data_IF_506355138831
#
_entry.id   IF_506355138831
#
_cell.length_a   1.000
_cell.length_b   1.000
_cell.length_c   1.000
_cell.angle_alpha   90.00
_cell.angle_beta   90.00
_cell.angle_gamma   90.00
#
_symmetry.space_group_name_H-M   'P 1'
#
loop_
_entity.id
_entity.type
_entity.pdbx_description
1 polymer ?
#
# COMPACT_ATOMS: atom_id res chain seq x y z
N UNK A 1 21.32 10.95 -22.46
CA UNK A 1 20.12 10.41 -22.93
C UNK A 1 20.02 9.03 -22.76
N UNK A 2 19.13 8.71 -21.81
CA UNK A 2 18.79 7.20 -21.33
C UNK A 2 18.36 6.90 -22.62
N UNK A 3 18.11 5.42 -23.03
CA UNK A 3 17.64 4.48 -24.13
C UNK A 3 16.26 4.82 -23.76
N UNK A 4 15.07 4.83 -24.46
CA UNK A 4 13.75 4.84 -24.39
C UNK A 4 13.39 3.37 -23.55
N UNK A 5 12.62 3.53 -22.85
CA UNK A 5 11.95 2.16 -22.12
C UNK A 5 11.23 1.37 -23.76
N UNK A 6 11.37 0.63 -24.00
CA UNK A 6 10.79 -0.78 -24.25
C UNK A 6 9.68 -1.93 -23.57
N UNK A 7 8.47 -2.11 -24.03
CA UNK A 7 7.72 -2.77 -23.75
C UNK A 7 7.24 -3.82 -24.70
N UNK A 8 7.55 -5.24 -23.95
CA UNK A 8 6.82 -6.35 -24.74
C UNK A 8 6.30 -7.11 -23.69
N UNK A 9 5.23 -7.34 -24.42
CA UNK A 9 4.10 -8.76 -23.69
C UNK A 9 4.89 -9.98 -23.19
N UNK A 10 4.38 -10.49 -22.38
CA UNK A 10 4.94 -11.56 -21.75
C UNK A 10 3.31 -12.45 -21.39
N UNK A 11 3.47 -13.64 -23.02
CA UNK A 11 2.84 -14.70 -23.27
C UNK A 11 2.95 -15.57 -22.73
N UNK A 12 1.84 -16.86 -22.74
CA UNK A 12 2.12 -18.71 -22.57
C UNK A 12 2.50 -18.85 -20.72
N UNK A 13 2.89 -20.17 -20.30
CA UNK A 13 2.89 -20.16 -19.20
C UNK A 13 1.90 -20.01 -18.02
N UNK A 14 2.17 -19.81 -17.04
CA UNK A 14 1.07 -20.06 -16.10
C UNK A 14 0.15 -18.63 -15.36
N UNK A 15 0.32 -17.59 -16.55
CA UNK A 15 -0.26 -16.41 -16.34
C UNK A 15 0.62 -15.55 -15.47
N UNK A 16 -0.19 -14.43 -14.90
CA UNK A 16 0.51 -13.87 -13.82
C UNK A 16 0.69 -14.56 -12.53
N UNK A 17 1.57 -13.77 -11.46
CA UNK A 17 1.94 -14.70 -10.28
C UNK A 17 1.51 -13.20 -9.39
N UNK A 18 1.12 -12.24 -9.35
CA UNK A 18 0.56 -11.00 -8.77
C UNK A 18 -1.14 -11.04 -8.19
N UNK A 19 -1.19 -12.34 -7.60
CA UNK A 19 -2.32 -12.19 -6.66
C UNK A 19 -3.08 -11.75 -5.32
N UNK A 20 -4.05 -11.61 -5.17
CA UNK A 20 -4.19 -10.67 -4.16
C UNK A 20 -5.13 -12.05 -3.45
N UNK A 21 -5.17 -11.76 -2.30
CA UNK A 21 -5.54 -13.06 -1.33
C UNK A 21 -6.80 -13.09 -1.29
N UNK A 22 -7.74 -11.42 -1.40
CA UNK A 22 -9.31 -10.97 -0.97
C UNK A 22 -9.27 -11.14 -2.52
N UNK A 23 -10.90 -11.00 -2.25
CA UNK A 23 -11.78 -10.82 -3.39
C UNK A 23 -11.60 -10.02 -4.33
N UNK A 24 -10.96 -9.67 -5.47
CA UNK A 24 -11.09 -8.49 -6.05
C UNK A 24 -12.59 -8.33 -7.25
N UNK A 25 -12.18 -7.50 -7.87
CA UNK A 25 -13.32 -7.40 -8.97
C UNK A 25 -12.87 -8.18 -9.89
N UNK A 26 -13.29 -9.09 -10.38
CA UNK A 26 -13.57 -9.40 -11.95
C UNK A 26 -13.24 -8.80 -13.36
N UNK A 27 -11.80 -8.77 -13.38
CA UNK A 27 -11.61 -7.36 -14.20
C UNK A 27 -12.12 -7.69 -16.20
N UNK A 28 -12.39 -9.15 -16.08
CA UNK A 28 -13.28 -9.36 -17.54
C UNK A 28 -14.32 -8.77 -17.36
N UNK A 29 -15.39 -9.47 -16.52
CA UNK A 29 -16.66 -8.08 -16.42
C UNK A 29 -17.05 -6.94 -16.40
N UNK A 30 -15.85 -6.26 -15.75
CA UNK A 30 -15.94 -5.09 -15.63
C UNK A 30 -15.38 -4.58 -17.22
N UNK A 31 -14.96 -4.95 -17.93
CA UNK A 31 -14.30 -4.35 -19.37
C UNK A 31 -12.66 -3.58 -19.05
N UNK A 32 -12.03 -5.06 -18.31
CA UNK A 32 -10.51 -4.19 -18.33
C UNK A 32 -9.82 -5.65 -18.91
N UNK A 33 -8.45 -5.42 -18.81
CA UNK A 33 -7.63 -6.15 -19.31
C UNK A 33 -6.55 -6.44 -18.12
N UNK A 34 -5.92 -7.40 -17.94
CA UNK A 34 -5.00 -7.70 -17.24
C UNK A 34 -3.99 -8.59 -17.79
N UNK A 35 -2.88 -7.72 -18.32
CA UNK A 35 -1.50 -8.26 -19.39
C UNK A 35 -0.28 -7.44 -18.54
N UNK A 36 0.47 -8.80 -18.63
CA UNK A 36 2.08 -8.40 -18.02
C UNK A 36 3.27 -8.13 -19.04
N UNK A 37 4.05 -7.53 -18.99
CA UNK A 37 4.88 -7.01 -19.76
C UNK A 37 6.25 -7.39 -19.22
N UNK A 38 7.51 -7.40 -20.04
CA UNK A 38 8.98 -7.16 -20.00
C UNK A 38 9.10 -5.67 -20.22
N UNK A 39 9.47 -4.96 -19.53
CA UNK A 39 10.39 -3.17 -19.34
C UNK A 39 11.44 -3.27 -19.76
N UNK A 40 12.22 -3.11 -20.96
CA UNK A 40 13.48 -3.08 -20.83
C UNK A 40 14.48 -1.42 -20.90
N UNK A 41 15.15 -1.29 -20.83
CA UNK A 41 16.17 -0.09 -21.19
C UNK A 41 17.39 -0.18 -20.28
N UNK A 42 18.26 1.36 -19.76
CA UNK A 42 19.22 1.75 -19.44
C UNK A 42 19.03 2.09 -18.25
N UNK A 43 19.35 1.63 -16.93
CA UNK A 43 19.12 2.79 -15.80
C UNK A 43 20.79 3.08 -15.19
N UNK A 44 20.25 4.47 -14.63
CA UNK A 44 21.48 4.52 -13.28
C UNK A 44 20.97 4.98 -12.20
N UNK A 45 22.27 4.95 -11.46
CA UNK A 45 22.74 5.04 -9.83
C UNK A 45 21.82 6.74 -9.49
N UNK A 46 20.49 6.85 -9.03
CA UNK A 46 20.30 8.21 -8.69
C UNK A 46 20.53 8.57 -7.06
N UNK A 47 20.61 7.79 -6.48
CA UNK A 47 20.26 7.79 -4.93
C UNK A 47 22.03 7.14 -4.79
N UNK A 48 22.27 7.91 -3.75
CA UNK A 48 23.64 7.61 -2.91
C UNK A 48 24.77 8.27 -3.93
N UNK A 49 25.93 8.24 -3.35
CA UNK A 49 27.25 8.88 -3.80
C UNK A 49 28.21 7.91 -4.58
N UNK A 50 28.18 6.48 -4.62
CA UNK A 50 29.47 5.36 -4.80
C UNK A 50 28.80 5.31 -6.34
N UNK A 51 30.09 5.92 -7.15
CA UNK A 51 30.37 5.76 -8.98
C UNK A 51 30.11 4.22 -9.29
N UNK A 52 28.74 4.64 -10.36
CA UNK A 52 28.57 3.16 -10.84
C UNK A 52 27.79 3.44 -11.90
N UNK A 53 28.44 2.92 -13.16
CA UNK A 53 27.97 3.12 -14.44
C UNK A 53 26.74 2.38 -14.59
N UNK A 54 26.07 3.07 -15.89
CA UNK A 54 25.05 3.04 -16.23
C UNK A 54 24.33 1.04 -16.72
N UNK A 55 23.51 0.78 -16.34
CA UNK A 55 23.04 -0.71 -16.44
C UNK A 55 22.07 -1.39 -17.12
N UNK A 56 21.79 -2.19 -18.13
CA UNK A 56 20.86 -2.52 -18.96
C UNK A 56 19.88 -3.98 -17.77
N UNK A 57 18.59 -3.50 -17.86
CA UNK A 57 17.86 -3.91 -16.98
C UNK A 57 16.31 -4.64 -18.26
N UNK A 58 16.00 -5.52 -17.68
CA UNK A 58 14.46 -6.24 -18.33
C UNK A 58 13.77 -6.24 -17.23
N UNK A 59 12.92 -5.64 -16.76
CA UNK A 59 11.73 -6.04 -15.31
C UNK A 59 10.24 -6.14 -15.89
N UNK A 60 9.38 -6.69 -14.99
CA UNK A 60 8.46 -6.73 -15.21
C UNK A 60 7.30 -5.88 -14.88
N UNK A 61 6.59 -5.54 -15.32
CA UNK A 61 5.55 -4.33 -15.41
C UNK A 61 4.05 -5.12 -15.60
N UNK A 62 3.14 -4.84 -14.45
CA UNK A 62 1.93 -5.98 -14.69
C UNK A 62 0.52 -4.43 -14.92
N UNK A 63 0.35 -4.47 -16.05
CA UNK A 63 -0.82 -3.28 -16.34
C UNK A 63 -2.44 -4.07 -16.72
N UNK A 64 -3.06 -3.78 -15.72
CA UNK A 64 -4.41 -3.63 -15.41
C UNK A 64 -5.21 -2.11 -15.81
N UNK A 65 -6.25 -2.53 -16.98
CA UNK A 65 -6.74 -1.33 -17.38
C UNK A 65 -8.40 -1.22 -18.53
N UNK A 66 -8.76 -0.24 -18.29
CA UNK A 66 -9.93 -0.33 -19.53
C UNK A 66 -9.92 -0.96 -20.60
N UNK A 67 -10.36 -2.10 -21.37
CA UNK A 67 -10.28 -2.16 -22.25
C UNK A 67 -10.69 -1.22 -23.79
N UNK A 68 -11.41 -0.16 -23.24
CA UNK A 68 -12.30 0.52 -24.18
C UNK A 68 -11.32 1.96 -23.98
N UNK A 69 -11.11 2.81 -24.60
CA UNK A 69 -10.73 4.39 -24.20
C UNK A 69 -11.39 5.28 -23.67
N UNK A 70 -13.12 4.78 -23.74
CA UNK A 70 -13.99 5.61 -23.55
C UNK A 70 -14.75 5.44 -22.11
N UNK A 71 -14.51 4.05 -21.12
CA UNK A 71 -14.53 3.69 -19.93
C UNK A 71 -13.47 4.38 -19.03
N UNK A 72 -12.24 4.91 -19.82
CA UNK A 72 -10.75 5.22 -19.39
C UNK A 72 -11.19 6.57 -18.66
N UNK A 73 -10.91 6.42 -17.24
CA UNK A 73 -10.77 8.01 -17.15
C UNK A 73 -9.69 9.10 -16.58
N UNK A 74 -8.37 8.68 -17.88
CA UNK A 74 -7.22 9.57 -18.15
C UNK A 74 -6.11 9.29 -16.38
N UNK A 75 -6.58 8.45 -15.32
CA UNK A 75 -6.01 8.58 -14.11
C UNK A 75 -5.30 6.80 -14.29
N UNK A 76 -4.13 7.34 -13.96
CA UNK A 76 -2.93 6.22 -13.75
C UNK A 76 -2.42 5.49 -12.76
N UNK A 77 -2.36 4.95 -11.93
CA UNK A 77 -1.91 4.51 -10.36
C UNK A 77 -1.12 3.62 -10.76
N UNK A 78 0.39 3.97 -10.66
CA UNK A 78 1.67 2.91 -10.67
C UNK A 78 1.56 2.64 -9.32
N UNK A 79 2.43 1.34 -9.28
CA UNK A 79 2.16 0.94 -7.72
C UNK A 79 3.60 0.71 -7.77
N UNK A 80 4.76 0.36 -6.67
CA UNK A 80 5.98 0.14 -6.64
C UNK A 80 5.75 -1.07 -6.22
N UNK A 81 5.77 -2.67 -6.56
CA UNK A 81 5.57 -3.62 -5.89
C UNK A 81 6.70 -3.85 -4.78
N UNK A 82 5.80 -4.42 -3.77
CA UNK A 82 6.34 -4.75 -2.56
C UNK A 82 7.12 -5.87 -2.40
N UNK A 83 8.59 -6.11 -1.99
CA UNK A 83 9.49 -7.34 -1.82
C UNK A 83 9.71 -8.05 -0.79
N UNK A 84 8.81 -7.39 0.36
CA UNK A 84 9.48 -7.71 1.45
C UNK A 84 9.30 -9.49 1.95
N UNK A 85 8.41 -9.68 0.86
CA UNK A 85 8.05 -11.64 1.45
C UNK A 85 9.07 -12.01 0.91
N UNK A 86 10.24 -11.69 -0.14
CA UNK A 86 11.07 -12.47 -1.05
C UNK A 86 10.61 -12.53 -2.73
N UNK A 87 9.41 -11.76 -2.75
CA UNK A 87 8.87 -11.59 -4.13
C UNK A 87 8.10 -10.81 -4.16
N UNK A 88 7.44 -10.10 -5.69
CA UNK A 88 6.65 -9.02 -5.73
C UNK A 88 5.40 -9.67 -5.37
N UNK A 89 4.88 -8.67 -4.31
CA UNK A 89 3.51 -8.72 -3.99
C UNK A 89 2.52 -7.03 -4.64
N UNK A 90 1.49 -7.14 -4.59
CA UNK A 90 0.62 -5.48 -5.23
C UNK A 90 -0.03 -5.61 -3.63
N UNK A 91 0.28 -5.03 -2.68
CA UNK A 91 -0.58 -4.36 -1.55
C UNK A 91 -2.05 -3.56 -1.89
N UNK A 92 -1.26 -2.28 -2.62
CA UNK A 92 -1.75 -1.73 -2.66
C UNK A 92 -3.13 -1.87 -3.92
N UNK A 93 -2.80 -2.77 -4.50
CA UNK A 93 -3.86 -3.06 -5.56
C UNK A 93 -4.81 -3.86 -4.74
N UNK A 94 -4.77 -4.91 -3.54
CA UNK A 94 -5.12 -5.75 -2.72
C UNK A 94 -6.37 -4.22 -1.94
N UNK A 95 -6.02 -3.39 -1.56
CA UNK A 95 -6.96 -2.63 -0.77
C UNK A 95 -7.79 -1.73 -2.16
N UNK A 96 -7.21 -1.38 -3.30
CA UNK A 96 -7.25 -0.25 -4.10
C UNK A 96 -8.53 -0.77 -5.10
N UNK A 97 -8.01 -2.14 -5.54
CA UNK A 97 -9.06 -2.94 -6.53
C UNK A 97 -10.52 -2.30 -7.13
N UNK A 98 -11.31 -2.59 -5.98
CA UNK A 98 -12.78 -2.15 -5.95
C UNK A 98 -12.74 -0.11 -6.53
N UNK A 99 -11.81 0.72 -6.13
CA UNK A 99 -12.06 2.20 -6.74
C UNK A 99 -11.57 2.19 -7.70
N UNK A 100 -10.40 1.62 -7.92
CA UNK A 100 -9.89 1.25 -9.39
C UNK A 100 -10.93 1.27 -11.05
N UNK A 101 -11.35 0.19 -10.40
CA UNK A 101 -12.00 -0.78 -10.87
C UNK A 101 -13.72 0.64 -11.14
N UNK A 102 -14.45 0.71 -10.51
CA UNK A 102 -15.64 1.53 -10.23
C UNK A 102 -15.28 2.78 -11.25
N UNK A 103 -13.85 3.21 -10.53
CA UNK A 103 -13.68 4.80 -11.08
C UNK A 103 -12.59 4.67 -12.77
N UNK A 104 -12.72 3.71 -13.14
CA UNK A 104 -12.16 3.61 -14.70
C UNK A 104 -10.43 4.08 -14.60
N UNK A 105 -10.15 3.67 -13.29
CA UNK A 105 -8.58 3.77 -13.03
C UNK A 105 -7.27 3.01 -14.02
N UNK A 106 -6.34 3.27 -14.88
CA UNK A 106 -5.63 2.18 -14.99
C UNK A 106 -4.84 1.99 -13.74
N UNK A 107 -3.89 0.86 -13.99
CA UNK A 107 -2.99 0.20 -12.91
C UNK A 107 -1.64 -0.35 -13.78
N UNK A 108 -0.96 -0.06 -12.82
CA UNK A 108 0.76 -0.86 -13.36
C UNK A 108 1.57 -1.08 -12.26
N UNK A 109 1.36 -2.22 -11.44
CA UNK A 109 2.73 -2.47 -11.30
C UNK A 109 3.85 -2.80 -11.29
N UNK A 110 4.72 -1.88 -10.77
CA UNK A 110 6.21 -2.03 -11.17
C UNK A 110 7.01 -2.88 -10.35
N UNK A 111 7.82 -4.13 -11.36
CA UNK A 111 8.79 -4.93 -10.31
C UNK A 111 10.26 -4.11 -10.04
N UNK A 112 10.27 -2.96 -9.07
CA UNK A 112 11.41 -1.60 -9.34
C UNK A 112 12.46 -2.30 -8.62
N UNK A 113 12.65 -3.53 -7.79
CA UNK A 113 13.50 -3.72 -7.38
C UNK A 113 14.27 -5.41 -7.83
N UNK A 114 15.24 -5.22 -7.21
CA UNK A 114 15.89 -7.15 -7.81
C UNK A 114 15.43 -8.05 -7.30
N UNK A 115 14.74 -8.22 -5.90
CA UNK A 115 14.22 -9.48 -5.21
C UNK A 115 13.15 -9.76 -5.82
N UNK A 116 12.25 -8.53 -6.48
CA UNK A 116 10.87 -8.81 -7.37
C UNK A 116 11.04 -9.84 -8.72
N UNK A 117 12.63 -9.72 -9.67
CA UNK A 117 12.80 -10.37 -10.73
C UNK A 117 13.69 -12.03 -10.54
N UNK A 118 14.77 -11.37 -9.27
CA UNK A 118 15.91 -12.17 -9.08
C UNK A 118 15.40 -13.32 -7.76
N UNK A 119 14.68 -13.00 -7.46
CA UNK A 119 14.07 -14.07 -5.78
C UNK A 119 15.29 -13.22 -5.17
N UNK A 120 15.09 -13.65 -3.45
CA UNK A 120 16.33 -13.31 -2.84
C UNK A 120 15.12 -14.06 -1.27
N UNK A 121 15.60 -13.84 -0.20
CA UNK A 121 15.54 -14.22 0.54
C UNK A 121 14.37 -12.78 2.07
N UNK A 122 12.84 -13.44 1.64
CA UNK A 122 12.43 -12.59 2.12
C UNK A 122 12.13 -11.92 3.65
N UNK A 123 11.98 -11.16 4.34
CA UNK A 123 12.23 -10.69 6.15
C UNK A 123 11.03 -10.98 6.50
N UNK A 124 9.85 -10.97 5.78
CA UNK A 124 9.18 -11.99 6.62
C UNK A 124 8.40 -13.05 5.19
N UNK A 125 8.85 -13.84 5.68
CA UNK A 125 8.21 -15.40 5.33
C UNK A 125 7.12 -16.43 6.09
N UNK A 126 6.27 -16.74 4.78
CA UNK A 126 5.04 -17.35 5.34
C UNK A 126 6.34 -18.96 5.53
N UNK A 127 5.94 -19.98 5.93
CA UNK A 127 6.35 -21.53 5.73
C UNK A 127 6.18 -21.95 4.84
N UNK A 128 5.85 -21.53 3.48
CA UNK A 128 5.43 -22.47 2.43
C UNK A 128 6.52 -21.83 1.27
N UNK A 129 8.02 -22.66 1.47
CA UNK A 129 8.92 -22.95 0.50
C UNK A 129 9.93 -21.24 0.25
N UNK A 130 11.06 -21.72 0.07
CA UNK A 130 11.62 -20.57 -0.60
C UNK A 130 11.39 -19.55 -1.50
N UNK A 131 11.11 -18.02 -1.38
CA UNK A 131 10.85 -17.38 -2.37
C UNK A 131 11.98 -17.64 -3.85
N UNK A 132 11.36 -17.66 -4.55
CA UNK A 132 11.56 -18.27 -6.29
C UNK A 132 11.57 -16.86 -6.84
N UNK A 133 12.92 -16.86 -7.85
CA UNK A 133 12.80 -15.72 -8.79
C UNK A 133 11.58 -15.57 -9.98
N UNK A 134 11.32 -15.04 -10.58
CA UNK A 134 10.60 -15.04 -11.51
C UNK A 134 10.99 -16.34 -12.27
N UNK A 135 12.06 -16.46 -13.15
CA UNK A 135 12.14 -17.00 -14.01
C UNK A 135 11.88 -18.73 -13.27
N UNK A 136 12.28 -19.01 -12.35
CA UNK A 136 12.24 -20.13 -11.69
C UNK A 136 10.95 -20.65 -11.11
N UNK A 137 10.44 -19.21 -11.09
CA UNK A 137 8.43 -19.92 -11.31
C UNK A 137 8.02 -20.31 -12.30
N UNK A 138 8.52 -19.29 -13.44
CA UNK A 138 8.02 -19.51 -14.98
C UNK A 138 9.19 -19.65 -15.94
N UNK A 139 9.55 -20.37 -16.38
CA UNK A 139 10.92 -20.04 -17.26
C UNK A 139 11.59 -20.08 -18.49
N UNK A 140 9.98 -20.37 -19.32
CA UNK A 140 9.69 -19.70 -20.37
C UNK A 140 9.07 -18.55 -20.54
N UNK A 141 8.04 -18.38 -19.86
CA UNK A 141 7.29 -16.94 -19.47
C UNK A 141 8.15 -15.55 -19.43
N UNK A 142 9.32 -15.62 -17.92
CA UNK A 142 10.32 -15.15 -17.74
C UNK A 142 11.40 -14.84 -18.07
N UNK A 143 11.57 -15.77 -19.77
CA UNK A 143 13.01 -15.92 -19.91
C UNK A 143 13.41 -14.41 -20.62
N UNK A 144 14.74 -14.26 -20.04
CA UNK A 144 15.69 -12.97 -20.41
C UNK A 144 15.16 -11.31 -19.54
N UNK A 145 14.29 -11.93 -18.24
CA UNK A 145 13.58 -10.82 -17.37
C UNK A 145 15.27 -10.85 -16.55
N UNK A 146 15.77 -9.02 -15.88
CA UNK A 146 16.99 -9.15 -15.34
C UNK A 146 17.21 -7.97 -14.29
N UNK A 147 17.70 -7.89 -13.29
CA UNK A 147 17.26 -6.74 -12.71
C UNK A 147 18.95 -6.39 -12.37
N UNK A 148 19.42 -4.86 -12.49
CA UNK A 148 20.97 -5.09 -12.54
C UNK A 148 21.16 -4.87 -10.88
N UNK A 149 20.60 -4.56 -10.00
CA UNK A 149 20.40 -4.12 -8.38
C UNK A 149 19.42 -3.16 -8.17
N UNK A 150 19.45 -2.94 -6.57
CA UNK A 150 18.80 -1.95 -5.94
C UNK A 150 19.40 -0.64 -6.12
N UNK A 151 20.79 -0.62 -6.69
CA UNK A 151 21.34 0.59 -6.62
C UNK A 151 20.93 1.61 -7.76
N UNK A 152 19.91 0.61 -9.23
CA UNK A 152 18.95 1.16 -9.58
C UNK A 152 18.02 1.39 -9.74
N UNK A 153 17.09 0.98 -8.73
CA UNK A 153 15.08 0.58 -8.80
C UNK A 153 15.51 2.26 -8.67
N UNK A 154 15.53 3.24 -8.36
CA UNK A 154 14.88 4.65 -8.45
C UNK A 154 14.68 5.17 -9.50
N UNK A 155 15.87 4.88 -10.70
CA UNK A 155 15.83 5.29 -12.26
C UNK A 155 14.82 4.55 -13.11
N UNK A 156 14.72 2.60 -12.59
CA UNK A 156 13.97 1.71 -12.96
C UNK A 156 12.45 2.43 -13.08
N UNK A 157 12.30 2.72 -12.10
CA UNK A 157 10.71 3.06 -11.67
C UNK A 157 10.34 4.45 -11.98
N UNK A 158 11.48 5.30 -11.95
CA UNK A 158 11.55 7.19 -12.31
C UNK A 158 11.32 6.39 -14.20
N UNK A 159 11.67 5.70 -14.84
CA UNK A 159 12.25 6.11 -16.34
C UNK A 159 10.91 5.19 -16.61
N UNK A 160 10.63 3.72 -16.13
CA UNK A 160 8.97 3.65 -16.36
C UNK A 160 7.62 4.21 -16.36
N UNK A 161 8.64 5.32 -15.19
CA UNK A 161 6.95 5.89 -15.13
C UNK A 161 7.26 7.00 -15.80
N UNK A 162 7.68 7.46 -16.23
CA UNK A 162 8.05 8.61 -17.47
C UNK A 162 7.52 8.03 -18.88
N UNK A 163 8.03 7.01 -19.02
CA UNK A 163 7.54 5.63 -20.43
C UNK A 163 5.79 5.24 -20.39
N UNK A 164 5.42 5.48 -19.42
CA UNK A 164 3.88 5.22 -19.03
C UNK A 164 2.84 6.51 -19.58
N UNK A 165 3.58 7.98 -19.47
CA UNK A 165 3.00 9.34 -20.22
C UNK A 165 2.47 8.68 -21.73
N UNK A 166 3.90 8.48 -22.25
CA UNK A 166 3.61 8.29 -23.98
C UNK A 166 3.32 7.49 -23.98
N UNK A 167 1.89 7.19 -24.66
CA UNK A 167 1.06 6.22 -25.11
C UNK A 167 1.20 5.72 -26.66
N UNK A 168 1.76 7.00 -27.17
CA UNK A 168 1.21 6.59 -28.77
C UNK A 168 2.39 5.70 -29.64
N UNK A 169 3.32 4.99 -28.86
CA UNK A 169 4.31 3.81 -29.35
C UNK A 169 3.36 2.61 -29.84
N UNK A 170 3.53 2.18 -30.54
CA UNK A 170 2.66 0.80 -31.35
C UNK A 170 3.20 -0.46 -30.59
N UNK A 171 2.47 -0.87 -29.55
CA UNK A 171 2.89 -2.25 -28.53
C UNK A 171 2.87 -1.44 -27.26
N UNK A 172 2.35 -0.31 -26.75
CA UNK A 172 2.66 0.22 -25.93
C UNK A 172 1.40 0.10 -24.52
N UNK A 173 1.43 -0.64 -23.62
CA UNK A 173 0.75 -1.24 -22.80
C UNK A 173 -0.55 -0.69 -22.63
N UNK A 174 -0.59 1.16 -22.24
CA UNK A 174 -1.34 1.84 -22.23
C UNK A 174 -1.80 2.02 -23.45
N UNK A 175 -2.00 2.15 -25.19
CA UNK A 175 -1.79 2.31 -26.22
C UNK A 175 -3.18 2.70 -26.36
N UNK A 176 -3.74 3.37 -26.83
CA UNK A 176 -4.95 4.16 -27.19
C UNK A 176 -5.85 4.92 -25.97
N UNK A 177 -5.15 4.92 -24.66
CA UNK A 177 -5.50 4.97 -23.79
C UNK A 177 -4.94 7.35 -23.84
N UNK A 178 -5.53 8.04 -23.27
CA UNK A 178 -4.56 9.47 -23.00
C UNK A 178 -4.64 9.62 -21.34
N UNK A 179 -3.32 9.42 -21.08
CA UNK A 179 -3.06 9.62 -19.57
C UNK A 179 -2.93 10.49 -19.44
N UNK A 180 -4.14 11.60 -18.36
CA UNK A 180 -3.74 12.98 -18.15
C UNK A 180 -2.83 12.61 -16.44
N UNK A 181 -3.12 12.27 -15.63
CA UNK A 181 -2.55 12.34 -13.98
C UNK A 181 -1.74 10.65 -13.95
N UNK A 182 -0.68 10.77 -13.37
CA UNK A 182 -0.01 9.56 -13.07
C UNK A 182 0.32 9.65 -11.41
N UNK A 183 0.02 8.57 -10.43
CA UNK A 183 -0.18 8.40 -9.03
C UNK A 183 1.29 7.65 -8.90
N UNK A 184 2.11 7.55 -7.94
CA UNK A 184 2.86 6.78 -6.84
C UNK A 184 2.28 6.60 -6.18
N UNK A 185 1.78 5.14 -5.84
CA UNK A 185 1.75 4.10 -4.46
C UNK A 185 2.82 3.19 -4.53
N UNK A 186 2.67 2.54 -3.02
CA UNK A 186 3.16 1.69 -2.18
C UNK A 186 2.87 1.90 -0.72
N UNK A 187 3.32 0.52 -0.15
CA UNK A 187 2.99 0.02 0.85
C UNK A 187 4.44 -0.53 1.13
N UNK A 188 4.74 -0.32 2.74
CA UNK A 188 5.85 -0.94 3.92
C UNK A 188 7.26 -0.61 3.25
N UNK A 189 7.97 -1.53 2.90
CA UNK A 189 9.11 -1.26 2.21
C UNK A 189 8.94 -0.43 0.63
N UNK A 190 8.33 -0.86 0.34
CA UNK A 190 7.46 0.03 -1.14
C UNK A 190 7.35 1.84 -0.83
N UNK A 191 6.47 2.04 0.53
CA UNK A 191 6.32 3.33 1.29
C UNK A 191 7.91 4.04 1.54
N UNK A 192 8.86 2.82 1.94
CA UNK A 192 9.99 3.07 2.56
C UNK A 192 10.95 3.77 1.09
N UNK A 193 10.64 2.96 0.19
CA UNK A 193 11.35 3.66 -1.76
C UNK A 193 10.74 4.54 -1.45
N UNK A 194 9.56 4.83 -1.63
CA UNK A 194 8.72 6.38 -1.93
C UNK A 194 8.83 7.50 -0.91
N UNK A 195 9.11 7.15 -0.06
CA UNK A 195 10.40 8.31 0.64
C UNK A 195 11.36 8.16 0.31
N UNK A 196 12.12 7.89 0.09
CA UNK A 196 13.62 8.36 -0.52
C UNK A 196 13.49 8.83 -2.21
N UNK A 197 12.30 7.97 -2.60
CA UNK A 197 12.63 8.89 -3.90
C UNK A 197 11.95 10.22 -3.92
N UNK A 198 11.10 10.49 -3.30
CA UNK A 198 10.67 11.76 -2.83
C UNK A 198 11.34 12.69 -2.44
N UNK A 199 12.13 12.65 -1.60
CA UNK A 199 13.13 13.55 -1.22
C UNK A 199 14.14 13.82 -2.20
N UNK A 200 14.78 12.52 -2.42
CA UNK A 200 16.02 12.40 -3.55
C UNK A 200 16.10 12.58 -5.01
N UNK A 201 15.21 11.58 -5.32
CA UNK A 201 14.84 11.72 -7.05
C UNK A 201 14.96 13.04 -7.89
N UNK A 202 15.54 13.66 -8.20
CA UNK A 202 14.32 14.59 -9.66
C UNK A 202 13.58 14.14 -10.25
N UNK A 203 12.46 14.34 -9.83
CA UNK A 203 11.15 13.30 -10.60
C UNK A 203 9.57 14.42 -11.05
N UNK A 204 10.23 15.76 -10.24
CA UNK A 204 8.80 16.71 -10.66
C UNK A 204 8.35 15.83 -11.89
N UNK A 205 9.12 15.42 -12.47
CA UNK A 205 7.91 15.17 -14.37
C UNK A 205 7.62 13.85 -14.47
N UNK A 206 7.90 13.27 -13.38
CA UNK A 206 7.43 11.81 -13.32
C UNK A 206 5.94 11.55 -12.58
N UNK A 207 5.50 11.82 -11.50
CA UNK A 207 4.56 11.97 -11.14
C UNK A 207 3.96 12.66 -10.66
N UNK A 208 2.69 12.68 -10.76
CA UNK A 208 1.93 14.05 -10.32
C UNK A 208 1.04 13.80 -8.66
N UNK A 209 1.61 12.39 -7.65
CA UNK A 209 1.04 12.91 -6.57
C UNK A 209 1.55 11.43 -6.02
N UNK A 210 1.65 11.53 -4.32
CA UNK A 210 2.26 10.57 -3.94
C UNK A 210 1.55 9.86 -2.87
N UNK A 211 0.80 8.22 -3.12
CA UNK A 211 0.24 7.82 -1.77
C UNK A 211 1.33 6.89 -1.39
N UNK A 212 1.71 6.95 0.39
CA UNK A 212 2.65 6.74 1.06
C UNK A 212 2.21 5.59 2.32
N UNK A 213 1.89 4.53 2.24
CA UNK A 213 0.99 3.69 3.36
C UNK A 213 2.42 2.99 4.18
N UNK A 214 2.03 2.75 5.25
CA UNK A 214 2.94 1.92 6.12
C UNK A 214 4.18 2.38 6.26
N UNK A 215 5.01 3.36 5.65
CA UNK A 215 6.33 3.78 5.89
C UNK A 215 6.87 4.01 7.19
N UNK A 216 8.16 3.37 7.22
CA UNK A 216 8.91 3.21 8.47
C UNK A 216 9.58 5.04 8.22
N UNK A 217 10.18 5.22 10.09
CA UNK A 217 10.91 6.39 9.96
C UNK A 217 11.81 6.90 8.98
N UNK A 218 12.38 5.70 8.80
CA UNK A 218 13.87 5.78 7.49
C UNK A 218 13.42 5.60 6.09
N UNK A 219 13.93 5.70 5.10
CA UNK A 219 13.51 5.78 3.82
C UNK A 219 14.47 4.42 3.57
N UNK A 220 14.52 3.75 2.29
CA UNK A 220 15.02 2.71 1.83
C UNK A 220 16.18 3.18 1.42
N UNK A 221 17.73 2.60 1.48
CA UNK A 221 18.73 3.24 1.25
C UNK A 221 18.67 2.85 -0.40
N UNK A 222 20.12 3.71 -1.13
CA UNK A 222 20.26 2.77 -2.06
C UNK A 222 21.09 1.78 -2.65
N UNK A 223 20.70 0.75 -2.79
CA UNK A 223 21.40 -0.94 -2.82
C UNK A 223 22.52 -0.89 -3.00
N UNK A 224 23.13 -1.69 -3.24
CA UNK A 224 24.24 -2.16 -4.15
C UNK A 224 24.13 -3.09 -5.29
N UNK A 225 25.26 -3.34 -6.84
CA UNK A 225 25.11 -3.67 -7.50
C UNK A 225 25.06 -4.94 -7.62
N UNK A 226 24.14 -6.03 -8.22
CA UNK A 226 23.73 -7.38 -8.37
C UNK A 226 23.25 -7.53 -7.00
N UNK A 227 22.37 -6.97 -5.96
CA UNK A 227 21.62 -7.53 -4.73
C UNK A 227 20.62 -6.37 -4.48
N UNK A 228 19.73 -6.95 -3.86
CA UNK A 228 18.37 -6.65 -3.51
C UNK A 228 18.67 -5.83 -1.44
N UNK A 229 18.17 -4.83 -1.25
CA UNK A 229 18.27 -4.04 0.06
C UNK A 229 17.45 -5.27 1.18
N UNK A 230 18.69 -5.32 1.82
CA UNK A 230 17.68 -6.28 3.26
C UNK A 230 17.14 -4.90 4.41
N UNK A 231 15.66 -4.99 3.65
CA UNK A 231 15.10 -4.05 4.34
C UNK A 231 14.91 -4.31 5.95
N UNK A 232 15.44 -5.35 6.72
CA UNK A 232 15.66 -5.04 8.52
C UNK A 232 16.58 -4.26 8.65
N UNK A 233 17.72 -3.83 7.90
CA UNK A 233 18.52 -2.73 8.07
C UNK A 233 17.77 -1.15 8.33
N UNK A 234 16.85 -1.54 7.68
CA UNK A 234 16.17 0.52 7.46
C UNK A 234 15.65 0.51 8.58
N UNK A 235 14.64 -0.66 9.28
CA UNK A 235 14.19 -0.47 10.94
C UNK A 235 15.23 0.49 11.81
N UNK A 236 17.08 0.40 11.64
CA UNK A 236 17.54 1.34 12.04
C UNK A 236 17.92 2.08 11.80
N UNK A 237 18.03 2.42 10.35
CA UNK A 237 17.77 4.11 9.26
C UNK A 237 17.55 5.49 10.40
N UNK A 238 18.33 6.19 9.73
CA UNK A 238 18.19 7.88 10.39
C UNK A 238 16.85 8.20 10.07
N UNK A 239 16.29 8.53 10.88
CA UNK A 239 14.37 8.94 10.56
C UNK A 239 14.70 10.35 9.80
N UNK A 240 13.99 9.80 8.53
CA UNK A 240 14.07 10.60 7.37
C UNK A 240 12.44 11.48 7.58
N UNK A 241 12.24 12.66 7.47
CA UNK A 241 10.72 13.67 7.10
C UNK A 241 10.87 13.94 5.18
N UNK A 242 9.19 13.91 5.32
CA UNK A 242 9.22 13.90 3.95
C UNK A 242 9.50 15.54 3.52
N UNK A 243 9.98 16.05 2.31
CA UNK A 243 10.30 17.62 1.70
C UNK A 243 8.99 17.59 1.20
N UNK A 244 8.30 18.89 1.24
CA UNK A 244 7.12 19.54 0.96
C UNK A 244 7.57 20.68 -0.01
N UNK A 245 8.65 21.06 -0.55
CA UNK A 245 8.73 21.73 -1.33
C UNK A 245 8.35 21.97 -2.57
N UNK A 246 8.11 20.71 -3.03
CA UNK A 246 7.87 20.10 -4.55
C UNK A 246 6.51 20.27 -4.86
N UNK A 247 5.57 20.64 -6.17
CA UNK A 247 4.74 20.63 -6.64
C UNK A 247 4.00 19.51 -6.34
N UNK A 248 3.73 18.19 -6.31
CA UNK A 248 3.09 17.49 -6.25
C UNK A 248 2.82 16.68 -5.21
N UNK A 249 1.76 16.66 -4.74
CA UNK A 249 1.25 16.66 -3.30
C UNK A 249 1.55 15.10 -2.79
N UNK A 250 1.38 14.59 -1.87
CA UNK A 250 1.97 13.44 -0.60
C UNK A 250 0.77 13.44 0.13
N UNK A 251 0.28 12.10 0.55
CA UNK A 251 -0.58 11.44 1.04
C UNK A 251 -0.18 10.13 2.26
N UNK A 252 0.27 10.59 3.30
CA UNK A 252 0.67 9.70 3.62
C UNK A 252 -0.40 9.18 4.95
N UNK A 253 -0.60 7.67 4.86
CA UNK A 253 -0.77 6.75 5.44
C UNK A 253 -0.37 5.76 6.44
N UNK A 254 -0.81 5.40 8.08
CA UNK A 254 -0.25 5.16 8.58
C UNK A 254 -0.87 4.36 9.83
N UNK A 255 -0.91 3.15 10.03
CA UNK A 255 -1.10 2.14 11.17
C UNK A 255 -0.85 2.43 12.63
N UNK A 256 -1.56 1.47 13.59
CA UNK A 256 -1.21 1.76 14.82
C UNK A 256 0.53 0.68 15.18
N UNK A 257 0.62 -0.09 14.19
CA UNK A 257 1.81 -0.58 14.32
C UNK A 257 2.73 0.18 13.61
N UNK A 258 2.71 0.84 12.81
CA UNK A 258 3.82 1.63 12.29
C UNK A 258 4.57 3.23 12.92
N UNK A 259 3.22 3.78 13.76
CA UNK A 259 3.56 4.73 14.14
C UNK A 259 4.45 3.79 15.44
N UNK A 260 4.31 3.22 16.21
CA UNK A 260 4.91 2.69 16.79
C UNK A 260 5.72 1.24 16.14
N UNK A 261 6.52 0.31 17.16
CA UNK A 261 6.95 -0.81 16.68
C UNK A 261 8.37 -0.49 15.93
N UNK A 262 8.94 -1.37 14.99
CA UNK A 262 10.59 -1.36 15.10
C UNK A 262 10.37 -0.04 13.87
N UNK A 263 8.62 0.11 13.24
CA UNK A 263 8.72 1.62 12.22
C UNK A 263 9.13 2.82 12.64
N UNK A 264 8.53 2.99 14.28
CA UNK A 264 9.57 4.46 14.77
C UNK A 264 8.75 5.20 14.31
N UNK A 265 7.71 5.08 13.43
CA UNK A 265 6.77 6.55 12.79
C UNK A 265 6.33 8.03 13.19
N UNK A 266 6.16 7.45 14.58
CA UNK A 266 5.77 8.53 15.90
C UNK A 266 7.10 9.77 15.79
N UNK A 267 8.24 9.37 15.10
CA UNK A 267 10.03 10.17 15.21
C UNK A 267 9.98 11.08 14.05
N UNK A 268 9.29 10.92 13.44
CA UNK A 268 8.98 11.86 12.09
C UNK A 268 7.95 12.37 11.71
N UNK A 269 6.68 12.28 12.63
CA UNK A 269 5.74 12.97 12.41
C UNK A 269 5.62 14.62 12.01
N UNK A 270 5.01 14.61 11.01
CA UNK A 270 5.14 15.82 10.26
C UNK A 270 3.35 16.70 10.08
N UNK A 271 2.87 17.82 10.95
CA UNK A 271 2.20 18.24 10.64
C UNK A 271 1.51 18.42 9.22
N UNK A 272 0.19 18.19 8.55
CA UNK A 272 -0.58 18.43 7.35
C UNK A 272 -0.08 20.04 7.38
N UNK A 273 0.24 20.20 5.55
CA UNK A 273 0.42 21.44 5.02
C UNK A 273 -0.17 21.51 3.62
N UNK A 274 0.20 22.29 2.61
CA UNK A 274 -0.28 22.51 1.32
C UNK A 274 -0.02 21.56 0.67
N UNK A 275 1.10 20.15 0.83
CA UNK A 275 1.24 19.43 -0.27
C UNK A 275 1.55 18.23 0.39
N UNK A 276 1.46 17.80 1.93
CA UNK A 276 1.01 16.89 2.80
C UNK A 276 0.35 16.79 3.80
N UNK A 277 -0.35 15.99 3.55
CA UNK A 277 -1.82 15.11 4.02
C UNK A 277 -0.85 13.70 5.08
N UNK A 278 -1.47 13.97 6.16
CA UNK A 278 -0.99 12.52 6.79
C UNK A 278 -2.33 12.24 7.42
N UNK A 279 -2.93 10.21 7.27
CA UNK A 279 -3.71 10.14 8.03
C UNK A 279 -3.33 8.82 8.94
N UNK A 280 -3.29 9.17 10.23
CA UNK A 280 -3.38 7.92 11.61
C UNK A 280 -4.07 7.21 11.83
N UNK A 281 -4.75 5.49 11.39
CA UNK A 281 -5.82 5.19 11.13
C UNK A 281 -5.96 4.09 12.70
N UNK A 282 -6.59 4.32 13.38
CA UNK A 282 -7.12 3.87 14.60
C UNK A 282 -7.57 2.24 14.24
N UNK A 283 -7.20 1.57 15.19
CA UNK A 283 -7.65 -0.45 15.23
C UNK A 283 -7.26 -0.68 13.73
N UNK A 284 -5.99 -0.36 13.10
CA UNK A 284 -5.41 -1.23 12.10
C UNK A 284 -4.20 -1.26 12.66
N UNK A 285 -3.80 -2.42 11.45
CA UNK A 285 -2.70 -2.91 11.73
C UNK A 285 -1.43 -3.06 10.60
N UNK A 286 -0.38 -3.10 10.46
CA UNK A 286 0.39 -2.76 8.90
C UNK A 286 -0.32 -3.58 7.85
N UNK A 287 -0.60 -5.00 7.87
CA UNK A 287 -1.37 -5.85 7.03
C UNK A 287 -2.84 -6.46 7.66
N UNK A 288 -4.02 -6.03 7.47
CA UNK A 288 -4.89 -7.40 7.93
C UNK A 288 -5.35 -8.56 7.42
N UNK A 289 -6.55 -8.41 7.56
CA UNK A 289 -7.42 -9.87 7.24
C UNK A 289 -7.44 -9.53 5.75
N UNK A 290 -7.74 -8.28 5.55
CA UNK A 290 -8.36 -8.12 3.92
C UNK A 290 -6.93 -8.25 2.98
N UNK A 291 -6.04 -8.03 3.92
CA UNK A 291 -4.75 -8.59 2.79
C UNK A 291 -4.22 -9.66 2.80
N UNK A 292 -4.58 -10.91 3.89
CA UNK A 292 -4.17 -11.76 4.00
C UNK A 292 -5.12 -13.11 3.20
N UNK A 293 -5.89 -12.87 3.45
CA UNK A 293 -7.50 -13.27 3.28
C UNK A 293 -8.03 -15.06 4.06
N UNK A 294 -8.15 -15.72 3.34
CA UNK A 294 -7.75 -17.63 3.79
C UNK A 294 -6.67 -17.67 4.23
N UNK A 295 -5.65 -17.40 3.52
CA UNK A 295 -3.92 -17.85 3.86
C UNK A 295 -4.06 -17.44 5.38
N UNK A 296 -4.26 -16.59 6.36
CA UNK A 296 -4.44 -16.08 7.53
C UNK A 296 -4.29 -17.59 8.56
N UNK A 297 -4.94 -18.77 8.20
CA UNK A 297 -4.54 -20.32 8.62
C UNK A 297 -3.20 -20.75 8.83
N UNK A 298 -2.17 -19.86 8.15
CA UNK A 298 -1.18 -20.09 7.68
C UNK A 298 -0.45 -19.11 8.37
N UNK A 299 -0.64 -18.05 8.64
CA UNK A 299 0.42 -17.57 9.55
C UNK A 299 0.85 -18.07 11.04
N UNK A 300 0.26 -18.70 11.31
CA UNK A 300 0.39 -19.39 12.51
C UNK A 300 0.43 -18.11 14.00
N UNK A 301 -0.10 -17.40 13.68
CA UNK A 301 -0.52 -16.61 14.93
C UNK A 301 -1.49 -16.83 15.68
N UNK A 302 -0.77 -16.43 17.24
CA UNK A 302 -1.51 -17.43 18.67
C UNK A 302 -2.95 -16.72 18.73
N UNK A 303 -3.54 -15.43 18.15
CA UNK A 303 -4.92 -14.57 18.02
C UNK A 303 -5.20 -14.27 16.17
N UNK A 304 -6.51 -14.37 15.93
CA UNK A 304 -6.71 -14.02 15.39
C UNK A 304 -6.20 -12.35 14.43
N UNK A 305 -5.80 -12.43 12.95
CA UNK A 305 -4.96 -11.12 12.84
C UNK A 305 -6.36 -9.57 12.75
N UNK A 306 -5.78 -9.08 12.59
CA UNK A 306 -6.70 -7.43 12.87
C UNK A 306 -7.79 -7.21 11.55
N UNK A 307 -8.95 -7.05 12.01
CA UNK A 307 -10.41 -6.40 11.15
C UNK A 307 -10.40 -5.08 10.73
N UNK A 308 -9.40 -4.52 10.75
CA UNK A 308 -9.44 -3.76 10.64
C UNK A 308 -10.12 -3.03 8.93
N UNK A 309 -10.14 -2.11 9.10
CA UNK A 309 -11.48 -1.27 7.63
C UNK A 309 -10.54 -0.34 7.07
N UNK A 310 -9.27 -0.49 6.97
CA UNK A 310 -8.03 0.06 6.39
C UNK A 310 -8.46 0.43 4.77
N UNK A 311 -8.93 -0.92 3.78
CA UNK A 311 -9.33 -0.63 2.44
C UNK A 311 -10.63 0.84 2.22
N UNK A 312 -11.00 0.98 2.92
CA UNK A 312 -12.45 2.13 2.85
C UNK A 312 -11.78 3.49 3.22
N UNK A 313 -10.51 3.05 4.03
CA UNK A 313 -10.05 4.52 4.16
C UNK A 313 -9.03 4.66 3.48
N UNK A 314 -8.42 3.92 2.50
CA UNK A 314 -7.72 3.65 1.07
C UNK A 314 -7.72 3.87 0.35
N UNK A 315 -9.00 3.57 -0.41
CA UNK A 315 -10.02 4.03 -1.29
C UNK A 315 -10.32 5.16 -1.47
N UNK A 316 -10.71 6.12 -0.08
CA UNK A 316 -10.69 7.10 -0.06
C UNK A 316 -9.71 8.36 -0.26
N UNK A 317 -8.59 7.93 0.20
CA UNK A 317 -7.37 8.42 0.35
C UNK A 317 -6.87 8.44 -1.31
N UNK A 318 -7.25 7.20 -2.06
CA UNK A 318 -7.11 7.62 -3.49
C UNK A 318 -7.79 8.35 -4.00
N UNK A 319 -8.93 8.63 -3.61
CA UNK A 319 -10.29 9.53 -4.52
C UNK A 319 -9.79 10.88 -4.24
N UNK A 320 -9.48 11.22 -2.65
CA UNK A 320 -8.95 12.70 -2.69
C UNK A 320 -7.63 13.03 -3.23
N UNK A 321 -7.12 12.26 -3.05
CA UNK A 321 -5.57 12.60 -3.98
C UNK A 321 -5.85 12.72 -5.45
N UNK A 322 -6.71 11.95 -6.14
CA UNK A 322 -6.31 12.35 -7.59
C UNK A 322 -7.25 13.41 -8.15
N UNK A 323 -8.48 13.98 -6.43
CA UNK A 323 -8.88 15.14 -6.85
C UNK A 323 -7.86 16.39 -6.41
N UNK A 324 -6.72 15.96 -5.74
CA UNK A 324 -6.18 17.05 -4.76
C UNK A 324 -5.10 17.48 -6.33
N UNK A 325 -4.59 16.41 -7.07
CA UNK A 325 -3.15 16.71 -8.07
C UNK A 325 -4.25 17.50 -9.18
N UNK A 326 -5.52 16.89 -9.61
CA UNK A 326 -6.33 17.90 -10.18
C UNK A 326 -6.91 19.55 -9.63
N UNK A 327 -6.10 19.93 -9.09
CA UNK A 327 -6.37 21.58 -8.08
C UNK A 327 -7.61 21.60 -7.16
N UNK A 328 -8.33 20.38 -7.08
CA UNK A 328 -9.17 20.24 -6.28
C UNK A 328 -8.70 20.79 -4.37
N UNK A 329 -9.95 20.74 -3.65
CA UNK A 329 -9.52 20.63 -2.11
C UNK A 329 -8.76 19.76 -1.89
N UNK A 330 -7.65 19.51 -0.66
CA UNK A 330 -6.70 19.31 -0.09
C UNK A 330 -7.89 17.87 0.38
N UNK A 331 -7.44 16.51 0.65
CA UNK A 331 -8.15 15.73 1.47
C UNK A 331 -7.97 16.30 2.61
N UNK A 332 -9.30 15.99 3.55
CA UNK A 332 -9.77 16.12 5.09
C UNK A 332 -8.39 16.26 5.84
N UNK A 333 -8.11 17.11 6.89
CA UNK A 333 -6.86 16.64 8.00
C UNK A 333 -7.84 15.94 9.05
N UNK A 334 -6.99 14.91 9.57
CA UNK A 334 -7.29 14.05 11.15
C UNK A 334 -6.31 14.88 11.66
N UNK A 335 -6.93 14.46 12.99
CA UNK A 335 -5.93 14.68 14.55
C UNK A 335 -5.15 13.39 14.51
N UNK A 336 -3.56 12.85 14.96
CA UNK A 336 -3.29 11.87 15.12
C UNK A 336 -3.47 10.91 16.05
N UNK A 337 -3.13 9.70 16.03
CA UNK A 337 -3.39 8.90 17.11
C UNK A 337 -2.43 9.37 18.55
N UNK A 338 -3.34 9.33 19.41
CA UNK A 338 -3.06 9.85 20.72
C UNK A 338 -1.39 9.13 21.14
N UNK A 339 -0.62 9.36 21.49
CA UNK A 339 0.62 8.78 22.41
C UNK A 339 1.24 9.59 23.78
N UNK A 340 1.24 8.91 24.93
CA UNK A 340 1.65 8.89 25.89
C UNK A 340 3.10 8.65 25.52
N UNK A 341 4.03 9.30 26.77
CA UNK A 341 5.57 9.17 26.78
C UNK A 341 6.21 9.50 25.36
N UNK A 342 6.11 10.25 24.57
CA UNK A 342 6.46 10.64 23.29
C UNK A 342 7.96 11.09 23.33
N UNK A 343 8.28 11.89 24.80
CA UNK A 343 9.42 11.95 24.55
C UNK A 343 10.29 11.12 25.73
N UNK A 344 9.60 9.65 25.74
CA UNK A 344 10.55 8.34 26.33
C UNK A 344 10.93 7.35 25.28
N UNK A 345 11.65 6.52 25.32
CA UNK A 345 12.38 5.65 24.22
C UNK A 345 11.07 4.42 24.00
N UNK A 346 9.95 4.63 24.63
CA UNK A 346 9.37 3.70 24.02
C UNK A 346 7.87 4.51 24.58
N UNK A 347 7.31 4.95 23.45
CA UNK A 347 5.86 5.39 23.64
C UNK A 347 4.69 4.59 23.30
N UNK A 348 3.75 4.98 24.02
CA UNK A 348 2.57 4.15 23.99
C UNK A 348 0.98 4.54 23.68
N UNK A 349 0.44 3.83 22.67
CA UNK A 349 -1.41 4.59 22.88
C UNK A 349 -1.89 4.85 23.71
N UNK A 350 -2.50 6.02 23.98
CA UNK A 350 -3.47 6.73 24.97
C UNK A 350 -4.93 5.52 24.37
N UNK A 351 -5.70 4.81 25.28
CA UNK A 351 -6.44 4.23 25.18
C UNK A 351 -7.60 4.42 25.59
N UNK A 352 -8.86 3.84 24.59
CA UNK A 352 -10.22 4.22 25.40
C UNK A 352 -10.47 3.03 26.65
N UNK A 353 -11.71 3.03 27.21
CA UNK A 353 -11.97 1.81 28.47
C UNK A 353 -12.16 0.11 27.76
N UNK A 354 -12.43 0.54 26.45
CA UNK A 354 -12.47 -0.85 25.43
C UNK A 354 -10.81 -1.43 24.91
N UNK A 355 -9.89 -0.41 25.50
CA UNK A 355 -8.69 -0.59 24.59
C UNK A 355 -8.59 -0.04 23.01
N UNK A 356 -9.01 0.70 22.32
CA UNK A 356 -8.58 1.32 21.56
C UNK A 356 -8.19 2.24 21.39
N UNK A 357 -7.08 2.36 20.20
CA UNK A 357 -6.75 3.59 20.54
C UNK A 357 -7.38 5.23 19.78
N UNK A 358 -6.84 6.07 20.75
CA UNK A 358 -8.00 7.25 20.59
C UNK A 358 -6.86 7.83 19.88
N UNK A 359 -7.83 9.03 19.14
CA UNK A 359 -7.41 10.10 17.60
C UNK A 359 -7.74 9.08 16.51
N UNK A 360 -6.94 10.00 15.34
CA UNK A 360 -6.98 9.20 14.48
C UNK A 360 -8.10 9.25 13.24
N UNK A 361 -7.88 8.81 12.13
CA UNK A 361 -9.26 8.34 11.66
C UNK A 361 -9.54 7.51 12.26
N UNK A 362 -11.16 6.96 12.24
CA UNK A 362 -11.76 6.18 13.20
C UNK A 362 -12.70 5.61 12.08
N UNK A 363 -13.03 3.97 11.81
CA UNK A 363 -14.03 3.95 10.96
C UNK A 363 -14.93 3.17 12.40
N UNK A 364 -16.41 2.37 11.70
CA UNK A 364 -17.20 2.09 12.57
C UNK A 364 -16.88 1.14 13.40
N UNK A 365 -15.77 0.01 13.16
CA UNK A 365 -15.17 -1.05 13.37
C UNK A 365 -14.20 -0.61 14.88
N UNK A 366 -14.62 0.73 15.04
CA UNK A 366 -13.46 1.49 16.40
C UNK A 366 -14.46 2.28 16.89
N UNK A 367 -15.61 2.84 16.24
CA UNK A 367 -16.73 3.90 17.12
C UNK A 367 -17.91 3.27 17.69
N UNK A 368 -18.37 2.58 17.36
CA UNK A 368 -19.41 0.93 17.45
C UNK A 368 -18.46 -0.38 17.50
N UNK A 369 -17.28 -0.70 17.96
CA UNK A 369 -17.02 -1.74 18.40
C UNK A 369 -17.78 -2.83 18.50
N UNK A 370 -17.48 -4.46 18.87
CA UNK A 370 -18.08 -5.37 18.61
C UNK A 370 -17.13 -6.22 19.38
N UNK A 371 -15.41 -5.80 18.34
CA UNK A 371 -14.33 -6.44 19.26
C UNK A 371 -13.36 -5.24 19.39
N UNK A 372 -11.89 -5.65 19.94
CA UNK A 372 -10.71 -4.59 20.32
C UNK A 372 -9.94 -5.41 19.00
N UNK A 373 -9.79 -4.23 18.45
CA UNK A 373 -8.54 -4.35 17.14
C UNK A 373 -7.54 -3.85 17.60
N UNK A 374 -5.78 -4.04 17.77
CA UNK A 374 -4.85 -3.53 17.56
C UNK A 374 -3.62 -3.70 16.75
N UNK A 375 -2.88 -2.65 16.45
CA UNK A 375 -2.27 -2.31 15.59
C UNK A 375 -0.98 -3.54 16.73
N UNK A 376 -0.83 -3.28 17.75
CA UNK A 376 -0.14 -3.79 18.81
C UNK A 376 0.08 -5.52 19.60
N UNK A 377 0.99 -5.97 18.90
CA UNK A 377 0.88 -7.87 19.46
C UNK A 377 1.80 -7.87 20.79
N UNK A 378 1.32 -8.18 22.05
CA UNK A 378 2.65 -7.99 23.05
C UNK A 378 3.46 -9.28 22.49
N UNK A 379 4.97 -9.44 22.88
CA UNK A 379 6.31 -10.24 23.04
C UNK A 379 5.97 -11.32 23.26
N UNK A 380 6.66 -12.58 23.14
CA UNK A 380 7.13 -12.67 21.47
C UNK A 380 6.50 -13.16 20.79
N UNK A 381 6.00 -12.53 19.72
CA UNK A 381 5.29 -13.54 18.60
C UNK A 381 6.59 -13.07 17.29
N UNK A 382 6.07 -14.14 16.31
CA UNK A 382 7.03 -13.89 15.00
C UNK A 382 6.80 -13.00 13.97
N UNK A 383 7.74 -12.30 13.58
CA UNK A 383 7.95 -10.79 12.91
C UNK A 383 6.38 -10.66 12.15
N UNK A 384 5.83 -11.94 11.39
CA UNK A 384 4.64 -11.88 10.65
C UNK A 384 3.36 -11.55 11.34
N UNK A 385 3.50 -12.05 12.82
CA UNK A 385 2.19 -11.59 13.78
C UNK A 385 2.32 -10.40 14.15
N UNK A 386 3.66 -10.11 14.30
CA UNK A 386 3.58 -8.83 14.66
C UNK A 386 3.21 -7.48 13.90
N UNK A 387 3.53 -8.01 12.33
CA UNK A 387 2.61 -7.09 11.14
C UNK A 387 1.18 -7.08 11.18
N UNK A 388 0.93 -8.32 11.63
CA UNK A 388 -0.89 -8.37 10.90
C UNK A 388 -1.95 -8.34 12.18
N UNK A 389 -0.96 -7.77 13.51
CA UNK A 389 -1.87 -7.18 14.48
C UNK A 389 -3.07 -8.17 15.42
N UNK A 390 -3.93 -7.65 16.13
CA UNK A 390 -4.64 -8.66 16.86
C UNK A 390 -6.33 -8.08 16.56
N UNK A 391 -7.22 -9.29 16.65
CA UNK A 391 -8.33 -8.92 16.99
C UNK A 391 -9.07 -9.81 18.22
N UNK A 392 -9.48 -9.22 18.93
CA UNK A 392 -10.28 -9.54 20.66
C UNK A 392 -11.62 -9.60 20.67
N UNK A 393 -12.47 -10.49 21.10
CA UNK A 393 -14.09 -10.19 21.26
C UNK A 393 -14.22 -9.48 22.69
N UNK A 394 -15.10 -8.36 22.53
CA UNK A 394 -15.54 -7.39 23.24
C UNK A 394 -16.22 -8.74 24.45
N UNK A 395 -16.41 -8.73 25.50
CA UNK A 395 -16.83 -9.98 26.54
C UNK A 395 -18.54 -9.44 26.70
N UNK A 396 -19.35 -10.81 26.28
CA UNK A 396 -21.05 -9.89 26.01
C UNK A 396 -21.52 -9.12 26.83
N UNK A 397 -21.18 -8.85 28.65
CA UNK A 397 -21.85 -8.40 29.46
C UNK A 397 -21.47 -6.78 29.01
N UNK A 398 -20.52 -6.24 28.23
CA UNK A 398 -20.04 -4.59 28.42
C UNK A 398 -20.62 -4.62 26.59
N UNK A 399 -21.12 -5.79 25.57
CA UNK A 399 -21.72 -5.33 24.75
C UNK A 399 -23.15 -5.10 24.74
N UNK A 400 -24.14 -5.45 25.94
CA UNK A 400 -24.90 -5.31 26.56
C UNK A 400 -25.04 -4.32 27.33
N UNK A 401 -24.44 -3.96 27.60
CA UNK A 401 -24.21 -2.44 28.49
C UNK A 401 -23.98 -1.05 28.09
N UNK A 402 -23.41 -1.77 26.23
CA UNK A 402 -23.17 -0.25 25.56
C UNK A 402 -24.21 -0.52 24.38
N UNK A 403 -24.97 -1.46 24.10
CA UNK A 403 -25.97 -1.54 23.00
C UNK A 403 -27.18 -2.08 23.36
N UNK A 404 -27.49 -2.82 24.67
CA UNK A 404 -28.45 -3.36 25.21
C UNK A 404 -29.36 -4.13 24.40
N UNK A 405 -29.39 -4.00 22.76
CA UNK A 405 -30.15 -4.84 22.08
C UNK A 405 -29.41 -4.90 20.80
N UNK A 406 -29.21 -5.61 19.92
CA UNK A 406 -28.94 -5.89 18.28
C UNK A 406 -29.15 -4.33 17.65
N UNK A 407 -30.23 -4.05 17.40
CA UNK A 407 -30.64 -3.39 16.94
C UNK A 407 -29.83 -1.57 17.18
N UNK A 408 -30.16 -1.67 18.14
CA UNK A 408 -29.31 -0.51 18.60
C UNK A 408 -27.89 -0.39 18.30
N UNK A 409 -27.20 -1.25 18.67
CA UNK A 409 -25.65 -1.80 17.64
C UNK A 409 -25.77 -1.50 16.09
N UNK A 410 -26.66 -2.23 15.54
CA UNK A 410 -26.64 -1.68 14.12
C UNK A 410 -27.17 -0.30 13.84
N UNK A 411 -27.81 0.45 14.93
CA UNK A 411 -27.98 1.74 14.77
C UNK A 411 -26.79 3.03 15.01
N UNK A 412 -26.11 2.03 15.54
CA UNK A 412 -24.92 2.83 16.43
C UNK A 412 -23.77 2.73 15.39
N UNK A 413 -23.69 1.41 14.40
CA UNK A 413 -22.77 1.07 13.60
C UNK A 413 -22.97 2.15 12.18
N UNK A 414 -24.46 2.18 11.97
CA UNK A 414 -24.70 2.84 10.92
C UNK A 414 -24.44 4.06 10.81
N UNK A 415 -24.66 4.82 11.83
CA UNK A 415 -24.57 6.29 12.37
C UNK A 415 -23.21 6.33 12.27
N UNK A 416 -22.17 5.35 12.84
CA UNK A 416 -20.58 5.71 12.58
C UNK A 416 -20.23 5.49 11.32
N UNK A 417 -20.74 4.78 10.61
CA UNK A 417 -20.49 4.75 8.99
C UNK A 417 -20.71 5.80 8.60
N UNK A 418 -22.48 6.57 8.75
CA UNK A 418 -22.39 7.90 7.53
C UNK A 418 -21.64 9.03 8.23
N UNK A 419 -21.29 9.12 9.90
CA UNK A 419 -20.12 10.26 10.45
C UNK A 419 -19.04 9.95 9.55
N UNK A 420 -18.12 8.76 9.20
CA UNK A 420 -17.17 8.47 8.75
C UNK A 420 -16.98 9.09 7.31
N UNK A 421 -18.29 9.05 6.34
CA UNK A 421 -18.49 9.09 5.43
C UNK A 421 -18.30 10.82 5.27
N UNK A 422 -19.19 10.85 6.12
CA UNK A 422 -19.19 12.77 6.29
C UNK A 422 -18.16 13.33 6.20
N UNK A 423 -17.25 12.82 7.25
CA UNK A 423 -16.18 13.44 7.79
C UNK A 423 -14.99 13.13 6.63
N UNK A 424 -15.49 12.51 5.43
CA UNK A 424 -14.26 12.12 4.06
C UNK A 424 -13.62 11.27 4.31
N UNK A 425 -13.54 10.29 5.27
CA UNK A 425 -12.78 9.25 5.82
C UNK A 425 -13.18 8.02 4.67
N UNK A 426 -14.51 8.26 4.81
CA UNK A 426 -14.58 6.96 3.93
C UNK A 426 -15.75 7.34 2.72
N UNK A 427 -15.73 6.61 1.51
CA UNK A 427 -16.63 6.83 0.11
C UNK A 427 -17.88 6.67 0.44
N UNK A 428 -18.87 7.46 0.04
CA UNK A 428 -20.37 6.67 0.29
C UNK A 428 -20.61 5.91 -0.63
N UNK A 429 -19.71 5.43 -1.92
CA UNK A 429 -20.23 4.04 -2.45
C UNK A 429 -19.79 3.03 -1.96
N UNK A 430 -19.06 3.15 -0.97
CA UNK A 430 -18.57 2.22 -0.03
C UNK A 430 -19.61 1.37 1.22
N UNK A 431 -20.32 2.49 1.50
CA UNK A 431 -21.31 1.89 2.21
C UNK A 431 -21.82 0.50 2.73
N UNK A 432 -22.48 0.65 1.81
CA UNK A 432 -23.03 -1.25 1.62
C UNK A 432 -21.85 -2.03 2.52
N UNK A 433 -20.92 -2.28 1.41
CA UNK A 433 -20.01 -2.99 1.96
C UNK A 433 -19.67 -2.76 3.49
N UNK A 434 -19.39 -1.31 3.82
CA UNK A 434 -19.01 -1.15 5.52
C UNK A 434 -19.76 -1.64 6.18
N UNK A 435 -21.18 -1.82 5.81
CA UNK A 435 -22.44 -1.91 6.95
C UNK A 435 -22.29 -3.47 6.93
N UNK A 436 -22.03 -4.26 5.89
CA UNK A 436 -21.77 -5.50 5.98
C UNK A 436 -20.65 -6.22 6.95
N UNK A 437 -19.65 -5.18 7.17
CA UNK A 437 -18.86 -5.60 8.33
C UNK A 437 -19.38 -5.15 9.51
N UNK A 438 -20.18 -5.26 9.62
CA UNK A 438 -21.14 -5.30 11.59
C UNK A 438 -21.18 -6.97 11.84
N UNK A 439 -21.31 -6.93 12.93
CA UNK A 439 -21.36 -8.35 14.11
C UNK A 439 -22.38 -7.98 14.77
N UNK A 440 -23.26 -8.33 14.44
CA UNK A 440 -24.38 -8.31 15.55
C UNK A 440 -25.11 -9.40 15.68
N UNK A 441 -24.24 -10.41 15.75
CA UNK A 441 -24.60 -11.36 16.11
C UNK A 441 -23.56 -11.54 17.57
N UNK A 442 -22.47 -11.23 17.28
CA UNK A 442 -21.99 -10.61 18.66
C UNK A 442 -22.95 -10.03 20.22
N UNK A 443 -23.22 -9.27 19.29
CA UNK A 443 -24.58 -8.49 20.56
C UNK A 443 -25.50 -9.29 20.77
N UNK A 444 -25.80 -9.31 22.37
CA UNK A 444 -27.05 -10.01 22.94
C UNK A 444 -28.05 -9.39 22.31
N UNK A 445 -29.29 -10.64 21.88
CA UNK A 445 -30.74 -10.18 21.48
C UNK A 445 -31.35 -9.28 22.08
#
# INVERSE_FOLDING_TARGET
MNAPITFRPLDGGKGSSLLSASPVPDLSAAGFTDTEYAASGVAERLVGDTPTPPAEFTTRVVVRRPAQPGNFSGRLVVEWLNVSSGSDAAPEYSYLAAELVRSGHAYVGVSAQYVGIEGGTGSVGVSTGAPQGLADKDPERYAGLHHPGDAYCYDIFASIGRALRDTDADGHPLSGLEVSTVLAVGESQSAMALTTFVNEVPADDVFDGYLIHSRAAAGLPAGEVGTGVDVTTVFSGEPTRLRTDRDSPIFVLQTETDILTNFRYFSVRQPDDDRLRVWEMAGTSHADLHQVGAFEEYLGCPDPVNRGQQRFVLRAALRHLTRWTEGGAPPPSAEPLRLRGIHTPEPEFEVDDLGNVLGGVRTPSVDAPTQVLSGIVPDPVSRICLLFGTTHPIPEHLLADRYGTREEYEMCYANATDAAIEAGFVLADDREELLADANPELVPE
#
